data_IF_708863207344
#
_entry.id   IF_708863207344
#
_cell.length_a   1.000
_cell.length_b   1.000
_cell.length_c   1.000
_cell.angle_alpha   90.00
_cell.angle_beta   90.00
_cell.angle_gamma   90.00
#
_symmetry.space_group_name_H-M   'P 1'
#
loop_
_entity.id
_entity.type
_entity.pdbx_description
1 polymer ?
#
# COMPACT_ATOMS: atom_id res chain seq x y z
N UNK A 1 9.65 -15.26 26.99
CA UNK A 1 10.52 -15.44 25.98
C UNK A 1 11.36 -13.89 26.33
N UNK A 2 12.35 -14.00 26.58
CA UNK A 2 13.85 -13.49 26.81
C UNK A 2 13.90 -12.15 25.75
N UNK A 3 14.32 -11.08 26.49
CA UNK A 3 14.23 -9.79 25.92
C UNK A 3 15.64 -9.78 24.89
N UNK A 4 15.94 -10.65 25.19
CA UNK A 4 17.34 -10.74 24.11
C UNK A 4 16.93 -11.79 23.15
N UNK A 5 15.86 -12.43 22.96
CA UNK A 5 15.53 -13.26 22.15
C UNK A 5 14.47 -12.46 21.09
N UNK A 6 13.98 -11.29 21.79
CA UNK A 6 13.03 -10.56 20.84
C UNK A 6 13.79 -9.55 20.41
N UNK A 7 15.16 -8.76 20.49
CA UNK A 7 15.68 -8.26 19.59
C UNK A 7 16.71 -8.99 18.57
N UNK A 8 16.93 -10.71 18.69
CA UNK A 8 17.39 -10.64 17.66
C UNK A 8 16.72 -11.31 16.98
N UNK A 9 15.42 -11.79 17.11
CA UNK A 9 14.27 -11.74 16.14
C UNK A 9 14.15 -10.53 15.14
N UNK A 10 14.10 -9.29 15.76
CA UNK A 10 13.99 -7.99 15.27
C UNK A 10 15.45 -7.71 13.76
N UNK A 11 16.06 -7.70 14.79
CA UNK A 11 18.02 -8.11 13.73
C UNK A 11 17.74 -8.97 12.44
N UNK A 12 17.07 -10.10 13.02
CA UNK A 12 17.25 -11.18 11.56
C UNK A 12 15.88 -11.04 10.79
N UNK A 13 15.01 -10.52 11.82
CA UNK A 13 14.05 -9.78 10.63
C UNK A 13 14.01 -8.79 9.57
N UNK A 14 14.97 -7.53 10.30
CA UNK A 14 15.24 -6.46 9.54
C UNK A 14 16.59 -6.80 8.38
N UNK A 15 17.34 -7.82 8.88
CA UNK A 15 18.41 -8.27 7.67
C UNK A 15 17.87 -9.09 6.56
N UNK A 16 16.99 -9.97 6.60
CA UNK A 16 16.28 -10.68 5.76
C UNK A 16 15.73 -9.36 4.79
N UNK A 17 15.01 -8.27 5.35
CA UNK A 17 14.15 -7.63 4.37
C UNK A 17 14.91 -6.35 3.33
N UNK A 18 16.12 -5.81 4.23
CA UNK A 18 16.89 -5.23 3.79
C UNK A 18 17.96 -6.36 2.83
N UNK A 19 18.46 -7.38 2.79
CA UNK A 19 18.87 -7.98 1.69
C UNK A 19 18.16 -8.07 0.47
N UNK A 20 16.55 -8.76 0.70
CA UNK A 20 16.53 -8.53 -0.35
C UNK A 20 16.12 -7.22 -1.45
N UNK A 21 16.03 -5.91 -0.39
CA UNK A 21 15.95 -4.43 -1.16
C UNK A 21 17.32 -4.16 -1.94
N UNK A 22 18.08 -4.65 -1.16
CA UNK A 22 19.66 -4.88 -1.62
C UNK A 22 19.65 -5.45 -3.14
N UNK A 23 19.73 -6.91 -3.15
CA UNK A 23 19.60 -7.50 -4.55
C UNK A 23 18.57 -6.46 -5.07
N UNK A 24 17.65 -6.35 -4.92
CA UNK A 24 16.74 -5.56 -6.07
C UNK A 24 17.40 -4.49 -6.57
N UNK A 25 17.80 -3.75 -5.90
CA UNK A 25 18.66 -2.65 -6.18
C UNK A 25 19.85 -2.45 -7.07
N UNK A 26 20.85 -3.85 -6.99
CA UNK A 26 21.75 -4.50 -7.31
C UNK A 26 21.35 -4.93 -8.82
N UNK A 27 20.11 -5.50 -8.93
CA UNK A 27 19.73 -6.10 -10.58
C UNK A 27 19.31 -4.48 -11.31
N UNK A 28 18.48 -3.92 -10.51
CA UNK A 28 18.05 -2.84 -11.14
C UNK A 28 18.83 -1.77 -12.11
N UNK A 29 20.43 -1.88 -11.22
CA UNK A 29 21.63 -0.95 -11.77
C UNK A 29 22.10 -1.86 -13.22
N UNK A 30 22.03 -2.72 -13.33
CA UNK A 30 22.74 -3.65 -14.24
C UNK A 30 21.85 -3.82 -15.26
N UNK A 31 20.21 -3.49 -15.22
CA UNK A 31 19.52 -4.75 -16.43
C UNK A 31 18.74 -2.94 -17.09
N UNK A 32 19.06 -3.17 -18.14
CA UNK A 32 18.61 -1.77 -19.04
C UNK A 32 16.53 -2.01 -19.29
N UNK A 33 16.45 -0.37 -18.63
CA UNK A 33 14.96 -0.55 -18.45
C UNK A 33 14.06 -0.70 -19.97
N UNK A 34 14.37 -0.74 -20.78
CA UNK A 34 14.12 -1.18 -22.44
C UNK A 34 13.60 -2.70 -22.37
N UNK A 35 14.41 -3.65 -21.24
CA UNK A 35 14.00 -4.75 -21.53
C UNK A 35 12.36 -5.45 -21.07
N UNK A 36 11.87 -6.46 -22.24
CA UNK A 36 10.05 -6.57 -22.28
C UNK A 36 9.99 -7.29 -21.02
N UNK A 37 11.06 -8.00 -20.48
CA UNK A 37 10.92 -8.64 -19.49
C UNK A 37 10.67 -7.85 -18.53
N UNK A 38 11.32 -7.04 -17.89
CA UNK A 38 11.57 -6.36 -17.05
C UNK A 38 10.08 -5.18 -16.76
N UNK A 39 9.78 -5.08 -18.13
CA UNK A 39 8.11 -4.47 -17.95
C UNK A 39 7.09 -5.17 -17.93
N UNK A 40 7.17 -6.73 -18.53
CA UNK A 40 6.43 -7.55 -18.13
C UNK A 40 6.23 -7.81 -16.55
N UNK A 41 7.01 -7.86 -15.48
CA UNK A 41 7.56 -8.12 -14.31
C UNK A 41 7.11 -6.82 -13.67
N UNK A 42 7.30 -5.70 -14.21
CA UNK A 42 6.45 -4.42 -13.30
C UNK A 42 5.25 -4.08 -13.39
N UNK A 43 4.68 -4.81 -14.89
CA UNK A 43 2.86 -5.08 -14.81
C UNK A 43 2.53 -5.73 -14.01
N UNK A 44 2.99 -7.07 -13.83
CA UNK A 44 2.98 -8.31 -12.60
C UNK A 44 2.46 -7.57 -11.32
N UNK A 45 3.47 -7.10 -11.25
CA UNK A 45 3.84 -6.00 -9.32
C UNK A 45 2.78 -4.93 -9.17
N UNK A 46 2.35 -4.32 -9.99
CA UNK A 46 1.56 -2.98 -10.12
C UNK A 46 0.34 -3.77 -9.97
N UNK A 47 0.13 -4.81 -10.60
CA UNK A 47 -1.50 -5.66 -10.75
C UNK A 47 -1.59 -6.05 -9.56
N UNK A 48 -0.32 -6.85 -9.01
CA UNK A 48 -0.40 -7.72 -7.67
C UNK A 48 -0.88 -6.06 -6.22
N UNK A 49 -0.53 -5.45 -6.20
CA UNK A 49 -0.59 -4.22 -5.73
C UNK A 49 -1.91 -3.40 -5.96
N UNK A 50 -2.58 -3.58 -7.35
CA UNK A 50 -4.12 -2.78 -7.33
C UNK A 50 -4.64 -4.17 -6.95
N UNK A 51 -5.02 -5.25 -7.02
CA UNK A 51 -5.29 -6.44 -6.65
C UNK A 51 -5.40 -6.73 -5.15
N UNK A 52 -4.50 -6.28 -4.55
CA UNK A 52 -4.21 -6.17 -2.89
C UNK A 52 -5.22 -4.87 -2.57
N UNK A 53 -5.16 -3.90 -3.05
CA UNK A 53 -5.80 -2.55 -2.12
C UNK A 53 -7.39 -3.25 -2.94
N UNK A 54 -7.64 -3.26 -3.95
CA UNK A 54 -9.01 -3.47 -3.76
C UNK A 54 -9.08 -5.00 -3.29
N UNK A 55 -8.56 -5.89 -2.84
CA UNK A 55 -9.08 -6.56 -1.77
C UNK A 55 -9.48 -6.62 -0.46
N UNK A 56 -8.48 -5.44 0.16
CA UNK A 56 -8.86 -4.90 0.82
C UNK A 56 -10.08 -3.28 1.01
N UNK A 57 -10.66 -3.25 0.19
CA UNK A 57 -11.29 -1.90 -0.32
C UNK A 57 -12.66 -3.51 0.11
N UNK A 58 -12.67 -4.65 -0.66
CA UNK A 58 -14.13 -4.93 -1.25
C UNK A 58 -14.23 -6.14 0.42
N UNK A 59 -12.79 -6.27 1.16
CA UNK A 59 -13.46 -7.80 1.65
C UNK A 59 -12.15 -7.44 3.25
N UNK A 60 -12.03 -6.19 3.94
CA UNK A 60 -11.79 -5.41 4.81
C UNK A 60 -11.71 -6.76 6.08
N UNK A 61 -10.53 -6.96 6.91
CA UNK A 61 -10.64 -7.69 7.50
C UNK A 61 -10.72 -6.63 8.93
N UNK A 62 -11.13 -7.25 10.50
CA UNK A 62 -11.51 -6.18 11.47
C UNK A 62 -12.80 -5.57 11.90
N UNK A 63 -12.65 -4.62 12.78
CA UNK A 63 -13.98 -4.04 13.24
C UNK A 63 -14.33 -3.18 12.14
N UNK A 64 -13.47 -2.83 10.72
CA UNK A 64 -14.47 -2.45 10.06
C UNK A 64 -15.32 -3.11 8.96
N UNK A 65 -15.78 -4.24 9.66
CA UNK A 65 -17.00 -4.88 8.42
C UNK A 65 -18.13 -4.11 9.06
N UNK A 66 -18.40 -2.89 10.19
CA UNK A 66 -20.04 -2.62 10.08
C UNK A 66 -19.62 -1.48 9.68
N UNK A 67 -19.25 -1.05 8.80
CA UNK A 67 -19.62 0.11 7.70
C UNK A 67 -19.78 -0.41 6.10
N UNK A 68 -20.70 0.33 5.66
CA UNK A 68 -21.55 -0.78 4.12
C UNK A 68 -20.29 -0.36 3.07
N UNK A 69 -20.47 -0.89 2.20
CA UNK A 69 -19.36 -0.72 1.46
C UNK A 69 -19.31 0.74 0.49
N UNK A 70 -20.58 1.22 0.39
CA UNK A 70 -20.93 2.22 -0.16
C UNK A 70 -20.29 3.12 0.29
N UNK A 71 -19.91 3.66 1.53
CA UNK A 71 -19.12 4.53 2.16
C UNK A 71 -17.63 4.65 1.67
N UNK A 72 -16.93 2.94 1.63
CA UNK A 72 -16.01 2.93 1.64
C UNK A 72 -15.22 3.19 0.37
N UNK A 73 -16.37 3.28 -0.62
CA UNK A 73 -16.26 2.89 -2.26
C UNK A 73 -16.46 4.62 -2.46
N UNK A 74 -17.23 5.29 -2.00
CA UNK A 74 -17.15 6.69 -2.04
C UNK A 74 -15.94 7.23 -1.92
N UNK A 75 -15.07 7.17 -0.69
CA UNK A 75 -13.94 7.59 0.44
C UNK A 75 -12.98 7.12 -1.16
N UNK A 76 -12.97 6.15 -1.06
CA UNK A 76 -11.90 5.70 -2.44
C UNK A 76 -12.02 6.55 -3.70
N UNK A 77 -13.23 6.81 -4.26
CA UNK A 77 -13.90 7.18 -5.01
C UNK A 77 -12.77 9.12 -5.23
N UNK A 78 -12.85 9.81 -4.15
CA UNK A 78 -12.83 10.67 -3.59
C UNK A 78 -10.80 11.21 -3.65
N UNK A 79 -10.82 9.95 -2.95
CA UNK A 79 -9.08 9.87 -2.67
C UNK A 79 -8.18 9.86 -4.09
N UNK A 80 -9.13 9.39 -5.03
CA UNK A 80 -8.81 9.06 -6.30
C UNK A 80 -8.87 10.00 -6.97
N UNK A 81 -9.50 10.89 -7.09
CA UNK A 81 -10.26 12.08 -7.34
C UNK A 81 -9.06 13.14 -7.43
N UNK A 82 -8.44 13.44 -5.80
CA UNK A 82 -7.52 14.21 -5.35
C UNK A 82 -6.54 13.86 -5.68
N UNK A 83 -6.26 12.41 -5.98
CA UNK A 83 -4.84 11.99 -6.00
C UNK A 83 -4.88 12.29 -7.90
N UNK A 84 -5.54 12.10 -8.82
CA UNK A 84 -5.21 12.89 -9.94
C UNK A 84 -5.50 14.29 -9.84
N UNK A 85 -5.68 14.99 -9.53
CA UNK A 85 -6.05 16.51 -9.51
C UNK A 85 -4.51 17.29 -8.76
N UNK A 86 -4.15 16.31 -7.95
CA UNK A 86 -2.88 16.98 -7.56
C UNK A 86 -1.41 16.23 -7.45
N UNK A 87 -1.29 16.04 -9.51
CA UNK A 87 0.33 15.76 -10.12
C UNK A 87 0.60 14.19 -9.36
N UNK A 88 -0.15 13.41 -9.51
CA UNK A 88 0.28 11.75 -9.09
C UNK A 88 0.90 11.72 -7.81
N UNK A 89 0.96 12.47 -7.01
CA UNK A 89 1.86 12.66 -5.75
C UNK A 89 1.22 11.88 -4.87
N UNK A 90 1.98 10.53 -4.73
CA UNK A 90 1.25 9.38 -3.78
C UNK A 90 0.88 9.68 -2.16
N UNK A 91 2.09 10.53 -1.81
CA UNK A 91 1.87 11.17 -0.54
C UNK A 91 0.41 12.01 -0.28
N UNK A 92 0.27 13.04 -0.67
CA UNK A 92 -0.97 13.93 -0.78
C UNK A 92 -2.05 12.84 -1.12
N UNK A 93 -2.31 12.14 -2.17
CA UNK A 93 -3.35 11.44 -2.20
C UNK A 93 -3.52 10.11 -1.11
N UNK A 94 -2.49 9.78 -0.74
CA UNK A 94 -2.57 8.93 0.99
C UNK A 94 -3.57 9.69 1.93
N UNK A 95 -3.24 11.50 2.32
CA UNK A 95 -3.31 12.03 3.41
C UNK A 95 -4.81 12.09 3.08
N UNK A 96 -4.95 12.58 1.87
CA UNK A 96 -6.52 13.10 1.18
C UNK A 96 -7.12 11.77 1.56
N UNK A 97 -7.28 10.32 1.66
CA UNK A 97 -7.65 9.62 1.82
C UNK A 97 -7.93 9.46 2.94
N UNK A 98 -7.30 9.31 4.02
CA UNK A 98 -7.15 8.93 5.11
C UNK A 98 -8.00 9.91 6.06
N UNK A 99 -8.09 11.81 4.98
CA UNK A 99 -8.35 12.56 6.24
C UNK A 99 -10.37 12.20 5.52
N UNK A 100 -10.69 12.34 4.42
CA UNK A 100 -12.01 11.86 4.19
C UNK A 100 -12.85 10.55 4.51
N UNK A 101 -11.80 9.25 4.65
CA UNK A 101 -12.61 8.77 5.52
C UNK A 101 -12.83 8.75 7.04
N UNK A 102 -11.62 9.36 7.91
CA UNK A 102 -11.47 10.30 8.82
C UNK A 102 -13.08 11.05 9.03
N UNK A 103 -13.29 11.96 7.92
CA UNK A 103 -14.32 13.04 8.07
C UNK A 103 -15.74 12.41 7.72
N UNK A 104 -15.72 10.85 6.93
CA UNK A 104 -17.23 10.46 6.57
C UNK A 104 -17.18 9.64 8.23
N UNK A 105 -15.84 9.43 8.82
CA UNK A 105 -16.50 8.10 10.49
C UNK A 105 -17.12 9.51 11.10
N UNK A 106 -16.58 11.00 11.24
CA UNK A 106 -17.00 11.82 12.46
C UNK A 106 -17.96 12.24 11.84
N UNK A 107 -18.61 12.36 10.67
CA UNK A 107 -20.49 12.62 10.20
C UNK A 107 -20.93 11.10 10.47
N UNK A 108 -20.68 10.10 10.67
CA UNK A 108 -21.35 9.06 11.15
C UNK A 108 -21.58 9.24 12.58
N UNK A 109 -21.06 9.93 13.77
CA UNK A 109 -20.96 10.23 15.05
C UNK A 109 -20.67 9.26 15.71
N UNK A 110 -18.98 8.06 15.16
CA UNK A 110 -18.69 7.66 15.96
C UNK A 110 -17.27 8.72 16.57
#
# INVERSE_FOLDING_TARGET
>A
MGDAAIWIAVLIGGFGTFMWRALGVAVETRVQEDSPLFNWIGCVAYAMVAGLMARVLLMPGGDLSLQPLTWRAMAFLIALAVWYRSGKSVPIGLVAGVISYALILYFQGL
#
